data_IF_811854815393
#
_entry.id   IF_811854815393
#
_cell.length_a   1.000
_cell.length_b   1.000
_cell.length_c   1.000
_cell.angle_alpha   90.00
_cell.angle_beta   90.00
_cell.angle_gamma   90.00
#
_symmetry.space_group_name_H-M   'P 1'
#
loop_
_entity.id
_entity.type
_entity.pdbx_description
1 polymer ?
#
# COMPACT_ATOMS: atom_id res chain seq x y z
N UNK A 1 12.72 -11.86 -5.83
CA UNK A 1 11.42 -13.05 -6.48
C UNK A 1 10.84 -12.37 -7.79
N UNK A 2 11.75 -12.64 -8.81
CA UNK A 2 11.65 -12.12 -9.82
C UNK A 2 11.49 -12.65 -11.06
N UNK A 3 10.90 -14.57 -10.73
CA UNK A 3 10.22 -15.53 -11.58
C UNK A 3 8.72 -15.29 -11.56
N UNK A 4 8.56 -15.79 -12.77
CA UNK A 4 6.62 -16.29 -13.07
C UNK A 4 6.27 -16.61 -11.78
N UNK A 5 5.14 -16.24 -11.44
CA UNK A 5 4.37 -16.80 -9.94
C UNK A 5 3.74 -17.92 -10.74
N UNK A 6 3.60 -19.44 -9.96
CA UNK A 6 2.48 -20.61 -10.58
C UNK A 6 1.66 -20.17 -9.79
N UNK A 7 0.31 -21.08 -10.55
CA UNK A 7 -1.06 -21.03 -10.01
C UNK A 7 -1.36 -22.34 -9.66
N UNK A 8 -1.93 -22.75 -8.84
CA UNK A 8 -2.88 -23.90 -7.92
C UNK A 8 -4.31 -23.98 -7.95
N UNK A 9 -4.56 -24.89 -8.43
CA UNK A 9 -6.57 -25.00 -7.61
C UNK A 9 -6.49 -26.22 -7.11
N UNK A 10 -7.61 -26.29 -5.80
CA UNK A 10 -7.83 -27.41 -5.33
C UNK A 10 -8.46 -27.01 -4.30
N UNK A 11 -9.32 -28.05 -3.41
CA UNK A 11 -9.94 -28.29 -1.98
C UNK A 11 -8.86 -27.64 -1.02
N UNK A 12 -9.34 -27.10 -0.75
CA UNK A 12 -8.45 -26.45 1.32
C UNK A 12 -8.68 -28.07 1.89
N UNK A 13 -7.83 -28.45 2.51
CA UNK A 13 -7.61 -29.34 3.48
C UNK A 13 -6.41 -29.14 4.72
N UNK A 14 -6.83 -29.72 6.16
CA UNK A 14 -5.76 -30.21 6.89
C UNK A 14 -5.62 -27.95 6.97
N UNK A 15 -6.19 -27.41 7.25
CA UNK A 15 -6.47 -26.02 7.60
C UNK A 15 -5.67 -25.67 9.01
N UNK A 16 -4.72 -24.94 9.32
CA UNK A 16 -4.40 -24.72 10.19
C UNK A 16 -4.27 -22.96 10.02
N UNK A 17 -4.92 -22.01 11.03
CA UNK A 17 -4.50 -20.77 10.42
C UNK A 17 -4.41 -19.87 12.22
N UNK A 18 -3.16 -19.04 12.47
CA UNK A 18 -2.75 -18.50 13.31
C UNK A 18 -2.74 -16.93 12.66
N UNK A 19 -2.95 -15.98 13.87
CA UNK A 19 -2.87 -15.14 13.95
C UNK A 19 -1.52 -14.47 14.58
N UNK A 20 -0.40 -13.83 13.56
CA UNK A 20 0.85 -13.33 14.10
C UNK A 20 0.93 -12.06 13.88
N UNK A 21 2.30 -11.62 14.68
CA UNK A 21 2.48 -10.24 14.78
C UNK A 21 3.70 -9.92 14.35
N UNK A 22 3.69 -9.58 12.67
CA UNK A 22 4.81 -9.89 12.06
C UNK A 22 5.72 -8.31 11.54
N UNK A 23 6.96 -8.32 11.16
CA UNK A 23 6.82 -6.80 10.16
C UNK A 23 7.24 -7.24 8.83
N UNK A 24 6.12 -6.44 8.21
CA UNK A 24 5.59 -6.58 6.83
C UNK A 24 6.43 -5.57 5.95
N UNK A 25 6.69 -4.23 6.72
CA UNK A 25 6.94 -3.07 5.86
C UNK A 25 8.76 -3.44 5.59
N UNK A 26 9.66 -3.54 6.72
CA UNK A 26 10.76 -3.55 6.65
C UNK A 26 11.59 -4.30 5.99
N UNK A 27 12.85 -4.19 4.78
CA UNK A 27 13.90 -4.74 4.57
C UNK A 27 14.82 -4.18 5.20
N UNK A 28 15.92 -5.36 5.57
CA UNK A 28 17.30 -5.06 5.80
C UNK A 28 17.90 -3.56 5.04
N UNK A 29 18.30 -2.19 5.79
CA UNK A 29 18.16 -0.97 5.04
C UNK A 29 17.01 -0.21 4.87
N UNK A 30 16.09 -0.28 5.14
CA UNK A 30 14.92 0.77 5.59
C UNK A 30 14.91 1.85 6.41
N UNK A 31 15.53 0.99 8.02
CA UNK A 31 15.55 1.81 8.73
C UNK A 31 16.60 2.80 8.58
N UNK A 32 17.84 2.20 8.45
CA UNK A 32 18.81 3.05 8.09
C UNK A 32 18.73 4.22 7.19
N UNK A 33 18.28 3.90 6.08
CA UNK A 33 17.91 5.20 4.99
C UNK A 33 16.49 6.44 5.60
N UNK A 34 15.79 5.89 6.57
CA UNK A 34 14.90 7.13 7.00
C UNK A 34 15.77 7.43 7.84
N UNK A 35 16.60 7.00 8.83
CA UNK A 35 17.37 7.27 10.17
C UNK A 35 18.35 8.71 9.38
N UNK A 36 19.19 8.34 7.96
CA UNK A 36 19.72 9.17 7.42
C UNK A 36 19.47 10.37 7.14
N UNK A 37 18.08 10.10 5.85
CA UNK A 37 16.72 11.25 5.98
C UNK A 37 16.68 12.19 7.00
N UNK A 38 16.32 11.87 8.34
CA UNK A 38 16.01 12.21 9.38
C UNK A 38 17.75 13.14 9.98
N UNK A 39 18.54 12.38 9.75
CA UNK A 39 19.91 13.34 10.01
C UNK A 39 20.05 14.50 8.89
N UNK A 40 19.90 14.23 7.47
CA UNK A 40 19.51 15.49 6.58
C UNK A 40 19.08 16.72 7.34
N UNK A 41 17.53 16.06 7.52
CA UNK A 41 16.55 16.92 8.11
C UNK A 41 17.12 17.87 9.22
N UNK A 42 17.50 16.94 10.24
CA UNK A 42 17.76 17.94 11.42
C UNK A 42 19.18 18.72 11.12
N UNK A 43 20.12 18.58 10.34
CA UNK A 43 21.23 19.69 9.44
C UNK A 43 20.75 20.46 8.83
N UNK A 44 19.62 20.77 8.49
CA UNK A 44 18.66 21.89 7.65
C UNK A 44 17.75 22.83 8.49
N UNK A 45 17.93 22.32 10.25
CA UNK A 45 17.12 22.90 11.19
C UNK A 45 15.76 22.31 10.99
N UNK A 46 15.23 21.30 10.21
CA UNK A 46 14.06 20.76 9.87
C UNK A 46 13.89 19.89 11.29
N UNK A 47 13.41 20.68 12.90
CA UNK A 47 13.77 19.67 13.47
C UNK A 47 12.19 18.61 14.12
N UNK A 48 10.97 19.13 13.63
CA UNK A 48 10.35 18.54 13.82
C UNK A 48 9.86 17.20 12.59
N UNK A 49 10.32 17.37 11.13
CA UNK A 49 10.14 15.92 10.30
C UNK A 49 11.26 15.35 11.01
N UNK A 50 12.57 15.38 11.16
CA UNK A 50 13.62 15.12 11.93
C UNK A 50 13.25 14.25 13.15
N UNK A 51 12.76 14.58 14.05
CA UNK A 51 12.08 14.09 14.65
C UNK A 51 11.23 13.01 14.59
N UNK A 52 9.99 13.18 13.66
CA UNK A 52 9.12 12.30 13.12
C UNK A 52 9.50 10.82 12.30
N UNK A 53 10.95 11.36 11.49
CA UNK A 53 11.61 10.17 11.05
C UNK A 53 12.51 9.11 11.81
N UNK A 54 13.22 10.07 12.77
CA UNK A 54 14.02 9.21 13.75
C UNK A 54 12.96 8.56 15.03
N UNK A 55 11.72 9.00 15.12
CA UNK A 55 10.40 7.46 15.67
C UNK A 55 10.29 6.44 14.55
N UNK A 56 10.06 7.10 13.12
CA UNK A 56 9.51 6.24 12.51
C UNK A 56 10.61 5.16 12.23
N UNK A 57 11.88 5.14 12.48
CA UNK A 57 13.35 4.48 12.07
C UNK A 57 13.28 3.63 13.61
N UNK A 58 13.10 4.28 14.63
CA UNK A 58 12.88 3.38 15.78
C UNK A 58 11.74 2.50 16.07
N UNK A 59 10.86 2.80 15.62
CA UNK A 59 9.69 1.68 16.27
C UNK A 59 9.54 0.46 14.92
N UNK A 60 9.63 -0.74 15.42
CA UNK A 60 8.82 -1.68 14.86
C UNK A 60 7.36 -1.78 14.42
N UNK A 61 7.29 -1.49 13.15
CA UNK A 61 6.20 -1.44 12.55
C UNK A 61 5.48 -3.20 12.78
N UNK A 62 5.30 -3.69 13.24
CA UNK A 62 4.74 -4.47 13.17
C UNK A 62 2.90 -5.08 13.00
N UNK A 63 2.51 -5.49 12.50
CA UNK A 63 1.00 -5.98 11.60
C UNK A 63 0.73 -7.16 12.39
N UNK A 64 -0.53 -7.16 12.87
CA UNK A 64 -1.55 -8.52 12.83
C UNK A 64 -1.50 -8.89 11.46
N UNK A 65 -1.08 -9.74 11.20
CA UNK A 65 -1.15 -10.71 9.92
C UNK A 65 -1.63 -12.25 10.09
N UNK A 66 -2.24 -13.01 9.15
CA UNK A 66 -2.42 -14.81 9.35
C UNK A 66 -1.48 -15.29 8.78
N UNK A 67 -1.32 -16.33 9.35
CA UNK A 67 -0.39 -17.16 9.03
C UNK A 67 -1.05 -18.73 8.70
N UNK A 68 -1.05 -18.78 7.34
CA UNK A 68 -2.07 -20.25 6.67
C UNK A 68 -1.39 -21.19 6.51
N UNK A 69 -1.58 -22.56 6.72
CA UNK A 69 -0.63 -23.87 6.03
C UNK A 69 -1.97 -24.48 5.93
N UNK A 70 -2.06 -24.99 4.92
CA UNK A 70 -3.36 -26.15 4.49
C UNK A 70 -2.54 -27.02 3.24
N UNK A 71 -3.53 -27.73 2.88
CA UNK A 71 -3.19 -28.85 1.55
C UNK A 71 -4.35 -28.55 0.65
N UNK A 72 -3.61 -28.46 -0.25
CA UNK A 72 -4.40 -28.78 -1.99
C UNK A 72 -3.85 -30.02 -2.41
N UNK A 73 -4.92 -31.09 -2.39
CA UNK A 73 -4.44 -32.45 -2.30
C UNK A 73 -3.58 -32.65 -2.01
N UNK A 74 -2.07 -33.00 -2.96
CA UNK A 74 -1.35 -33.43 -2.19
C UNK A 74 -0.08 -32.25 -1.73
N UNK A 75 -0.49 -31.39 -2.47
CA UNK A 75 0.69 -29.87 -2.05
C UNK A 75 0.17 -29.29 -1.12
N UNK A 76 0.99 -28.96 0.00
CA UNK A 76 1.56 -28.42 1.41
C UNK A 76 1.39 -26.84 1.30
N UNK A 77 0.64 -26.11 1.22
CA UNK A 77 0.97 -25.08 1.00
C UNK A 77 0.85 -23.87 2.46
N UNK A 78 1.38 -23.11 2.76
CA UNK A 78 2.46 -21.97 3.12
C UNK A 78 1.90 -20.41 2.77
N UNK A 79 1.32 -19.59 3.75
CA UNK A 79 1.26 -18.34 3.45
C UNK A 79 0.87 -17.47 4.60
N UNK A 80 1.50 -16.00 3.96
CA UNK A 80 1.71 -14.78 5.14
C UNK A 80 0.51 -14.36 4.48
N UNK A 81 -0.23 -14.06 4.78
CA UNK A 81 -2.05 -13.36 4.48
C UNK A 81 -2.65 -12.36 5.36
N UNK A 82 -3.17 -11.50 5.14
CA UNK A 82 -3.87 -9.91 5.58
C UNK A 82 -4.70 -10.81 6.30
N UNK A 83 -5.73 -11.36 5.86
CA UNK A 83 -6.61 -12.42 6.70
C UNK A 83 -7.21 -13.84 6.14
N UNK A 84 -7.80 -14.53 6.77
CA UNK A 84 -8.43 -15.79 5.87
C UNK A 84 -9.76 -15.89 6.09
N UNK A 85 -10.63 -15.75 5.35
CA UNK A 85 -11.90 -15.65 5.20
C UNK A 85 -12.51 -17.09 4.61
N UNK A 86 -11.59 -17.83 4.27
CA UNK A 86 -12.10 -18.97 3.52
C UNK A 86 -12.82 -20.39 5.09
N UNK A 87 -13.05 -21.56 3.97
CA UNK A 87 -13.31 -22.58 5.16
C UNK A 87 -12.58 -23.61 4.33
N UNK A 88 -12.01 -25.40 5.14
CA UNK A 88 -11.56 -26.68 5.19
C UNK A 88 -12.98 -26.36 3.86
N UNK A 89 -12.80 -27.56 3.17
CA UNK A 89 -13.67 -27.80 1.91
C UNK A 89 -13.51 -26.78 1.21
N UNK A 90 -13.47 -25.18 0.70
CA UNK A 90 -13.64 -24.73 -0.12
C UNK A 90 -13.01 -24.79 -1.28
N UNK A 91 -13.21 -24.29 -2.03
CA UNK A 91 -12.31 -24.84 -4.00
C UNK A 91 -11.77 -23.33 -4.22
N UNK A 92 -10.61 -23.47 -3.49
CA UNK A 92 -9.64 -22.36 -4.20
C UNK A 92 -8.49 -22.35 -5.13
N UNK A 93 -8.31 -20.96 -6.07
CA UNK A 93 -6.87 -20.76 -6.89
C UNK A 93 -6.12 -20.10 -5.79
N UNK A 94 -4.78 -20.76 -5.78
CA UNK A 94 -3.63 -19.97 -5.15
C UNK A 94 -2.50 -19.29 -6.25
N UNK A 95 -1.97 -18.56 -5.72
CA UNK A 95 -0.74 -17.64 -6.44
C UNK A 95 0.28 -17.63 -5.71
N UNK A 96 1.21 -18.19 -5.92
CA UNK A 96 2.83 -17.97 -5.42
C UNK A 96 4.14 -18.29 -5.95
N UNK A 97 4.62 -19.26 -5.39
CA UNK A 97 5.83 -19.46 -5.35
C UNK A 97 6.57 -21.29 -5.10
N UNK A 98 7.01 -22.05 -6.11
CA UNK A 98 7.30 -23.41 -5.38
C UNK A 98 8.27 -22.93 -4.10
N UNK A 99 8.93 -23.77 -2.82
CA UNK A 99 9.90 -23.61 -2.18
C UNK A 99 11.23 -24.43 -2.30
N UNK A 100 12.12 -24.54 -2.81
CA UNK A 100 12.97 -25.87 -2.45
C UNK A 100 12.83 -26.88 -2.37
N UNK A 101 11.96 -26.49 -0.53
CA UNK A 101 11.49 -28.00 -0.11
C UNK A 101 10.24 -28.84 -0.66
N UNK A 102 9.55 -28.28 -1.84
CA UNK A 102 8.66 -28.65 -2.42
C UNK A 102 7.38 -28.32 -2.31
N UNK A 103 7.25 -27.13 -0.68
CA UNK A 103 6.04 -26.93 -0.46
C UNK A 103 5.64 -25.67 -1.71
N UNK A 104 4.57 -25.19 -1.42
CA UNK A 104 4.11 -24.26 -1.92
C UNK A 104 3.98 -22.67 -1.04
N UNK A 105 4.53 -21.76 -1.13
CA UNK A 105 4.22 -20.47 -0.66
C UNK A 105 3.34 -19.86 -1.53
N UNK A 106 2.15 -19.55 -0.73
CA UNK A 106 1.09 -18.55 -1.33
C UNK A 106 0.95 -17.42 -1.12
N UNK A 107 0.98 -16.56 -2.11
CA UNK A 107 1.69 -14.52 -2.16
C UNK A 107 -0.10 -14.24 -2.30
N UNK A 108 -0.85 -15.46 -2.90
CA UNK A 108 -2.31 -14.77 -3.15
C UNK A 108 -3.58 -16.11 -3.05
N UNK A 109 -5.05 -16.04 -2.39
CA UNK A 109 -5.88 -16.99 -2.23
C UNK A 109 -6.92 -16.41 -3.14
N UNK A 110 -7.71 -17.04 -3.72
CA UNK A 110 -8.93 -16.68 -4.39
C UNK A 110 -9.71 -17.68 -4.54
N UNK A 111 -11.03 -17.46 -3.80
CA UNK A 111 -12.44 -18.24 -4.44
C UNK A 111 -13.36 -17.61 -5.18
N UNK A 112 -13.39 -18.36 -6.22
CA UNK A 112 -13.88 -18.03 -7.35
C UNK A 112 -15.69 -18.01 -7.11
N UNK A 113 -16.58 -18.98 -6.51
CA UNK A 113 -17.48 -19.37 -5.94
C UNK A 113 -18.21 -18.44 -5.25
N UNK A 114 -17.05 -17.77 -3.96
CA UNK A 114 -17.49 -16.44 -3.24
C UNK A 114 -17.23 -15.11 -4.04
N UNK A 115 -16.39 -15.07 -4.78
CA UNK A 115 -15.91 -13.95 -5.58
C UNK A 115 -15.09 -13.15 -4.69
N UNK A 116 -14.54 -13.63 -4.38
CA UNK A 116 -13.32 -13.11 -2.80
C UNK A 116 -11.93 -13.83 -2.74
N UNK A 117 -10.61 -12.59 -2.33
CA UNK A 117 -9.38 -12.75 -2.79
C UNK A 117 -8.89 -12.26 -1.92
N UNK A 118 -8.07 -13.26 -0.97
CA UNK A 118 -7.17 -12.32 0.01
C UNK A 118 -5.71 -12.05 -0.58
N UNK A 119 -4.78 -11.37 -0.10
CA UNK A 119 -3.29 -11.61 -0.75
C UNK A 119 -2.21 -11.27 0.64
N UNK A 120 -1.03 -11.43 0.19
CA UNK A 120 0.10 -10.65 1.13
C UNK A 120 -0.69 -9.01 1.63
N UNK A 121 -0.11 -8.94 2.46
CA UNK A 121 -0.35 -7.76 3.21
C UNK A 121 0.34 -6.46 2.80
N UNK A 122 -0.88 -5.57 2.13
CA UNK A 122 -1.00 -4.42 1.49
C UNK A 122 -0.64 -4.57 -0.28
N UNK A 123 -1.41 -5.84 -0.50
CA UNK A 123 -1.19 -6.04 -1.99
C UNK A 123 -2.75 -6.04 -2.62
N UNK A 124 -3.05 -5.18 -2.82
CA UNK A 124 -4.58 -4.55 -3.25
C UNK A 124 -4.65 -3.89 -4.50
N UNK A 125 -3.79 -3.16 -4.66
CA UNK A 125 -4.08 -2.90 -6.01
C UNK A 125 -2.61 -3.06 -6.96
N UNK A 126 -2.68 -2.58 -8.20
CA UNK A 126 -2.11 -2.82 -9.28
C UNK A 126 -0.79 -1.47 -9.16
N UNK A 127 -0.08 -1.48 -10.19
CA UNK A 127 0.93 -0.83 -9.82
C UNK A 127 0.88 1.09 -10.31
N UNK A 128 -0.40 0.82 -11.89
CA UNK A 128 -0.48 1.98 -12.28
C UNK A 128 -1.86 2.51 -11.33
N UNK A 129 -3.26 1.70 -10.76
CA UNK A 129 -3.48 2.38 -9.55
C UNK A 129 -3.50 3.16 -8.30
N UNK A 130 -1.68 2.09 -7.89
CA UNK A 130 -1.35 2.99 -7.00
C UNK A 130 -0.85 4.52 -7.05
N UNK A 131 0.03 4.40 -8.21
CA UNK A 131 0.39 5.49 -8.59
C UNK A 131 -0.77 6.70 -8.95
N UNK A 132 -2.00 6.79 -9.25
CA UNK A 132 -3.19 7.66 -9.66
C UNK A 132 -3.42 7.86 -8.30
N UNK A 133 -3.23 6.98 -7.52
CA UNK A 133 -4.30 7.26 -6.01
C UNK A 133 -3.08 8.05 -5.43
N UNK A 134 -1.75 7.71 -5.47
CA UNK A 134 -1.11 8.55 -4.37
C UNK A 134 -1.17 10.35 -5.15
N UNK A 135 -1.05 10.80 -6.56
CA UNK A 135 -0.79 11.79 -6.83
C UNK A 135 -2.10 12.45 -6.75
N UNK A 136 -3.34 11.62 -6.69
CA UNK A 136 -4.37 12.12 -6.44
C UNK A 136 -4.90 12.51 -4.98
N UNK A 137 -4.16 11.93 -3.88
CA UNK A 137 -4.31 12.36 -2.76
C UNK A 137 -3.13 13.44 -2.65
N UNK A 138 -2.20 13.37 -2.84
CA UNK A 138 -0.87 14.44 -2.62
C UNK A 138 -1.74 15.70 -3.15
N UNK A 139 -2.36 15.80 -4.43
CA UNK A 139 -2.91 16.83 -5.27
C UNK A 139 -4.35 17.32 -4.20
N UNK A 140 -5.25 16.31 -3.34
CA UNK A 140 -5.71 16.73 -2.85
C UNK A 140 -5.61 17.16 -1.51
N UNK A 141 -4.56 17.19 -1.18
CA UNK A 141 -3.60 17.79 -0.15
C UNK A 141 -2.88 19.06 -0.24
N UNK A 142 -2.49 18.68 -1.10
CA UNK A 142 -1.32 19.78 -1.39
C UNK A 142 -2.04 21.17 -1.99
N UNK A 143 -3.04 21.04 -2.30
CA UNK A 143 -3.77 22.07 -3.10
C UNK A 143 -4.47 23.49 -2.09
N UNK A 144 -4.99 22.19 -1.63
CA UNK A 144 -5.99 23.76 -0.13
C UNK A 144 -4.46 23.83 0.45
N UNK A 145 -3.67 23.33 1.03
CA UNK A 145 -2.64 23.52 1.73
C UNK A 145 -1.72 24.79 1.43
N UNK A 146 -1.34 24.82 0.00
CA UNK A 146 -0.81 25.75 -0.58
C UNK A 146 -1.79 27.22 -1.01
N UNK A 147 -3.53 26.90 -1.12
CA UNK A 147 -4.35 28.08 -1.43
C UNK A 147 -4.02 28.62 0.90
N UNK A 148 -4.30 28.04 1.31
CA UNK A 148 -4.43 28.45 2.75
C UNK A 148 -3.09 29.26 3.14
N UNK A 149 -2.11 28.47 2.90
CA UNK A 149 -1.04 29.24 2.90
C UNK A 149 -0.77 30.22 2.57
N UNK A 150 -1.17 31.21 1.08
CA UNK A 150 -0.97 32.24 0.62
C UNK A 150 -1.79 32.85 0.53
N UNK A 151 -2.82 32.54 1.35
CA UNK A 151 -4.41 33.19 1.73
C UNK A 151 -3.87 34.02 3.35
N UNK A 152 -3.40 33.28 3.80
CA UNK A 152 -2.73 33.76 5.56
C UNK A 152 -1.65 34.80 5.12
N UNK A 153 -0.49 33.91 4.34
CA UNK A 153 0.51 35.74 4.01
C UNK A 153 -0.31 36.77 2.97
N UNK A 154 -1.46 36.94 2.63
CA UNK A 154 -1.90 37.90 1.90
C UNK A 154 -2.54 38.50 3.19
N UNK A 155 -3.29 37.61 3.50
CA UNK A 155 -4.29 38.56 5.18
C UNK A 155 -3.20 39.41 6.07
N UNK A 156 -2.23 38.61 6.61
CA UNK A 156 -0.91 39.25 7.16
C UNK A 156 -0.45 40.27 6.39
N UNK A 157 -0.33 40.57 5.02
CA UNK A 157 0.67 41.65 4.56
C UNK A 157 -0.50 42.78 3.97
N UNK A 158 -2.21 42.55 4.15
CA UNK A 158 -2.73 43.19 3.38
C UNK A 158 -2.63 44.85 3.56
N UNK A 159 -1.73 45.37 4.52
CA UNK A 159 -1.11 47.19 4.88
C UNK A 159 0.40 46.98 4.34
N UNK A 160 1.04 46.36 4.13
CA UNK A 160 1.99 46.61 3.58
C UNK A 160 2.55 46.17 2.24
N UNK A 161 1.82 45.72 1.02
CA UNK A 161 2.15 44.84 0.34
C UNK A 161 1.45 45.71 -0.93
N UNK A 162 2.31 45.68 -1.62
CA UNK A 162 2.17 46.76 -2.84
C UNK A 162 1.58 45.69 -3.90
N UNK A 163 0.18 45.76 -4.36
CA UNK A 163 -0.17 45.11 -5.47
C UNK A 163 0.07 45.19 -6.66
N UNK A 164 1.60 44.59 -6.86
CA UNK A 164 1.96 45.05 -7.91
C UNK A 164 2.66 43.63 -8.67
N UNK A 165 3.00 43.48 -9.85
CA UNK A 165 3.72 41.95 -10.64
C UNK A 165 4.68 41.32 -10.10
N UNK A 166 5.72 41.94 -9.21
CA UNK A 166 6.50 41.58 -8.33
C UNK A 166 6.26 40.90 -7.41
N UNK A 167 4.86 41.10 -6.44
CA UNK A 167 3.93 40.85 -5.09
C UNK A 167 3.50 39.32 -6.01
N UNK A 168 3.11 39.44 -6.81
CA UNK A 168 2.10 38.67 -7.75
C UNK A 168 2.94 37.17 -8.05
N UNK A 169 4.24 37.50 -8.28
CA UNK A 169 5.31 36.31 -8.29
C UNK A 169 5.73 35.68 -7.52
N UNK A 170 5.93 36.66 -6.81
CA UNK A 170 6.07 35.83 -4.97
C UNK A 170 5.13 35.09 -4.22
N UNK A 171 3.99 35.32 -5.04
CA UNK A 171 3.02 34.36 -4.61
C UNK A 171 2.80 33.11 -5.25
N UNK A 172 3.24 33.10 -6.45
CA UNK A 172 3.33 32.31 -7.41
C UNK A 172 4.22 31.17 -7.25
N UNK A 173 5.81 31.73 -6.47
CA UNK A 173 6.68 31.09 -6.53
C UNK A 173 6.42 30.15 -4.86
N UNK A 174 5.76 30.76 -4.08
CA UNK A 174 5.62 30.05 -2.47
C UNK A 174 4.54 29.19 -3.48
N UNK A 175 3.32 29.34 -3.63
CA UNK A 175 2.66 28.37 -4.21
C UNK A 175 2.93 26.96 -4.91
N UNK A 176 3.63 27.37 -5.72
CA UNK A 176 4.62 26.35 -6.81
C UNK A 176 5.89 25.75 -5.66
N UNK A 177 6.40 26.19 -4.95
CA UNK A 177 6.95 25.73 -3.53
C UNK A 177 6.82 25.06 -3.05
N UNK A 178 5.62 25.44 -2.37
CA UNK A 178 4.14 23.91 -0.93
C UNK A 178 4.09 23.02 -2.18
N UNK A 179 3.80 23.22 -3.34
CA UNK A 179 3.16 22.11 -4.10
C UNK A 179 4.17 21.35 -4.38
N UNK A 180 5.50 21.36 -4.71
CA UNK A 180 6.57 20.92 -5.05
C UNK A 180 7.18 20.04 -4.00
N UNK A 181 7.43 20.49 -3.14
CA UNK A 181 7.90 19.52 -1.36
C UNK A 181 6.50 18.65 -0.90
N UNK A 182 5.08 19.21 -1.08
CA UNK A 182 3.94 17.73 -1.09
C UNK A 182 4.22 17.25 -2.35
N UNK A 183 4.23 17.19 -3.55
CA UNK A 183 4.89 16.34 -4.23
C UNK A 183 5.95 15.38 -4.15
N UNK A 184 6.84 15.74 -3.87
CA UNK A 184 8.38 15.14 -2.90
C UNK A 184 7.87 14.34 -2.20
N UNK A 185 7.39 14.37 -1.43
CA UNK A 185 6.59 13.59 -0.07
C UNK A 185 6.12 12.98 0.00
N UNK A 186 4.90 12.89 -1.29
CA UNK A 186 4.05 12.31 -1.80
C UNK A 186 4.26 11.08 -2.43
N UNK A 187 5.60 11.30 -3.18
CA UNK A 187 6.35 10.18 -4.08
C UNK A 187 6.69 9.43 -3.37
N UNK A 188 8.11 10.19 -2.46
CA UNK A 188 8.34 9.10 -1.10
C UNK A 188 8.13 8.04 -0.42
N UNK A 189 6.87 8.68 -0.23
CA UNK A 189 5.77 7.63 0.80
C UNK A 189 5.07 6.73 -0.64
N UNK A 190 5.00 7.02 -1.57
CA UNK A 190 4.15 6.55 -2.70
C UNK A 190 5.40 5.26 -3.14
N UNK A 191 6.16 5.54 -3.19
CA UNK A 191 7.39 4.13 -3.35
C UNK A 191 7.73 3.50 -2.59
N UNK A 192 7.45 3.33 -1.23
CA UNK A 192 7.70 2.63 -0.59
C UNK A 192 6.64 1.19 -0.90
N UNK A 193 5.45 1.30 -1.23
CA UNK A 193 4.95 0.65 -1.50
C UNK A 193 4.08 0.07 -2.94
N UNK A 194 5.05 0.35 -3.91
CA UNK A 194 5.12 0.49 -5.38
C UNK A 194 5.56 -1.04 -5.28
N UNK A 195 6.57 -1.77 -4.49
CA UNK A 195 6.79 -2.92 -4.05
C UNK A 195 5.45 -3.66 -4.39
N UNK A 196 4.57 -3.68 -2.98
CA UNK A 196 3.16 -3.95 -2.99
C UNK A 196 2.40 -4.49 -4.19
N UNK A 197 2.54 -2.83 -5.04
CA UNK A 197 2.05 -2.94 -6.20
C UNK A 197 2.32 -3.29 -7.49
N UNK A 198 3.84 -3.77 -7.56
CA UNK A 198 4.48 -4.75 -8.53
C UNK A 198 4.00 -6.04 -8.24
N UNK A 199 4.00 -6.56 -6.62
CA UNK A 199 3.39 -7.87 -6.37
C UNK A 199 1.72 -8.39 -6.98
N UNK A 200 0.88 -6.94 -6.52
CA UNK A 200 -0.12 -7.30 -7.41
C UNK A 200 -0.46 -7.82 -8.47
N UNK A 201 0.70 -6.66 -9.44
CA UNK A 201 0.64 -6.85 -10.69
C UNK A 201 0.94 -8.05 -11.11
N UNK A 202 1.98 -8.75 -10.87
CA UNK A 202 2.05 -9.89 -11.05
C UNK A 202 1.39 -11.10 -10.84
N UNK A 203 0.47 -11.09 -9.17
CA UNK A 203 -0.72 -11.59 -8.95
C UNK A 203 -2.04 -11.49 -9.93
N UNK A 204 -2.04 -10.38 -10.56
CA UNK A 204 -3.61 -10.23 -11.17
C UNK A 204 -3.04 -10.98 -12.77
N UNK A 205 -1.72 -10.79 -13.39
CA UNK A 205 -1.24 -11.58 -14.44
C UNK A 205 -1.10 -12.94 -14.27
N UNK A 206 -1.20 -13.22 -13.17
CA UNK A 206 -1.24 -15.16 -13.30
C UNK A 206 -2.21 -15.40 -12.62
N UNK A 207 -3.65 -14.67 -12.26
CA UNK A 207 -4.94 -15.18 -12.36
C UNK A 207 -5.16 -14.79 -14.00
N UNK A 208 -4.99 -14.08 -14.47
CA UNK A 208 -5.34 -13.65 -16.54
C UNK A 208 -5.96 -12.94 -16.33
N UNK A 209 -6.22 -11.55 -14.95
CA UNK A 209 -6.77 -10.26 -15.48
C UNK A 209 -6.55 -9.69 -16.14
N UNK A 210 -7.06 -9.19 -16.77
CA UNK A 210 -7.10 -8.20 -18.15
C UNK A 210 -6.88 -6.85 -17.38
N UNK A 211 -6.00 -6.43 -17.38
CA UNK A 211 -5.85 -4.75 -17.28
C UNK A 211 -5.58 -4.48 -15.68
N UNK A 212 -4.78 -5.76 -14.68
CA UNK A 212 -4.72 -5.55 -13.47
C UNK A 212 -3.92 -4.58 -12.93
N UNK A 213 -3.04 -3.69 -13.94
CA UNK A 213 -2.01 -2.89 -13.45
C UNK A 213 -3.21 -1.70 -12.88
N UNK A 214 -4.42 -1.47 -13.56
CA UNK A 214 -5.12 -0.67 -12.94
C UNK A 214 -6.22 -0.83 -12.27
N UNK A 215 -6.34 -2.43 -11.93
CA UNK A 215 -7.57 -3.03 -10.94
C UNK A 215 -7.13 -1.96 -9.30
N UNK A 216 -7.89 -1.70 -8.55
CA UNK A 216 -7.99 -1.37 -6.88
C UNK A 216 -8.90 -2.24 -6.30
N UNK A 217 -9.04 -3.36 -5.85
CA UNK A 217 -9.20 -3.82 -5.24
C UNK A 217 -10.37 -3.61 -4.24
N UNK A 218 -9.66 -2.42 -3.49
CA UNK A 218 -10.39 -1.75 -2.24
C UNK A 218 -11.23 -0.77 -2.85
N UNK A 219 -11.32 -0.20 -4.23
CA UNK A 219 -12.65 0.94 -4.61
C UNK A 219 -13.54 -0.54 -4.89
N UNK A 220 -12.79 -1.46 -6.00
CA UNK A 220 -14.05 -2.40 -6.71
C UNK A 220 -14.96 -3.40 -5.27
N UNK A 221 -14.16 -3.53 -4.38
CA UNK A 221 -15.19 -4.08 -3.16
C UNK A 221 -15.68 -3.07 -2.31
N UNK A 222 -15.47 -2.34 -2.66
CA UNK A 222 -16.73 -0.20 -1.88
C UNK A 222 -17.68 -0.52 -2.84
N UNK A 223 -17.60 -0.70 -4.09
CA UNK A 223 -18.43 -0.50 -5.30
C UNK A 223 -19.62 -1.71 -4.71
N UNK A 224 -19.05 -3.06 -4.33
CA UNK A 224 -19.59 -4.11 -4.77
C UNK A 224 -20.31 -4.82 -3.00
N UNK A 225 -20.06 -3.36 -2.13
CA UNK A 225 -20.07 -4.21 -0.78
C UNK A 225 -21.98 -3.95 -0.31
N UNK A 226 -22.48 -4.68 0.49
CA UNK A 226 -23.78 -4.67 0.81
C UNK A 226 -23.76 -4.48 2.66
N UNK A 227 -24.98 -3.85 2.69
CA UNK A 227 -24.91 -3.72 4.28
C UNK A 227 -24.43 -4.99 5.57
N UNK A 228 -24.69 -6.11 5.06
CA UNK A 228 -24.60 -7.21 5.68
C UNK A 228 -23.09 -8.01 5.52
N UNK A 229 -22.21 -7.31 4.45
CA UNK A 229 -20.54 -7.94 4.56
C UNK A 229 -20.34 -7.69 5.77
N UNK A 230 -19.17 -8.01 5.84
CA UNK A 230 -18.49 -8.41 7.01
C UNK A 230 -17.58 -7.18 7.47
N UNK A 231 -16.94 -6.57 8.53
CA UNK A 231 -16.19 -5.14 8.32
C UNK A 231 -15.10 -5.07 7.43
N UNK A 232 -14.11 -6.21 7.96
CA UNK A 232 -13.11 -6.28 7.16
C UNK A 232 -12.93 -6.55 6.12
N UNK A 233 -14.18 -6.78 5.06
CA UNK A 233 -14.23 -6.86 3.61
C UNK A 233 -13.83 -5.55 3.02
N UNK A 234 -12.93 -5.61 2.45
CA UNK A 234 -12.44 -4.32 1.64
C UNK A 234 -11.15 -3.68 2.61
N UNK A 235 -10.58 -3.90 3.25
CA UNK A 235 -9.90 -3.82 4.12
C UNK A 235 -8.77 -4.98 3.93
N UNK A 236 -8.95 -6.08 4.64
CA UNK A 236 -7.62 -7.31 5.01
C UNK A 236 -8.41 -7.89 3.47
N UNK A 237 -9.12 -8.10 3.12
CA UNK A 237 -9.35 -9.13 1.61
C UNK A 237 -10.65 -8.72 1.02
N UNK A 238 -10.74 -8.69 -0.70
CA UNK A 238 -11.66 -7.99 -1.19
C UNK A 238 -12.50 -8.52 -1.93
N UNK A 239 -13.69 -8.26 -2.87
CA UNK A 239 -14.48 -8.79 -3.63
C UNK A 239 -14.13 -8.49 -4.97
N UNK A 240 -14.43 -9.41 -6.04
CA UNK A 240 -13.56 -8.97 -7.73
C UNK A 240 -14.49 -8.99 -8.46
#
# INVERSE_FOLDING_TARGET
MNGPLDLEVGIVSDLRVRHVVENVFWREGDRSSIAATGAVAAALGLSGPAAGMAMMSAEEMTEPVTRVEFRLGETQVEGLLWNWPFSEGDRVKIVGSRMEDGKFFALSVLDEDKRMIVSYPHVSSGSWAHWIGVMKYTLMFSLPSAALYVLVTVLGSLDEMPWDWSSLKKMLYIFAGCISVSCFIGIRIGSRFTRYARMADSIFQSLGWVNGKYMNLRNITKLNRSADDHPALGDTYFRY
#
